data_IF_066656663405
#
_entry.id   IF_066656663405
#
_cell.length_a   1.000
_cell.length_b   1.000
_cell.length_c   1.000
_cell.angle_alpha   90.00
_cell.angle_beta   90.00
_cell.angle_gamma   90.00
#
_symmetry.space_group_name_H-M   'P 1'
#
loop_
_entity.id
_entity.type
_entity.pdbx_description
1 polymer ?
#
# COMPACT_ATOMS: atom_id res chain seq x y z
N UNK A 1 -40.98 54.13 -26.78
CA UNK A 1 -39.65 53.75 -26.74
C UNK A 1 -39.38 52.40 -26.12
N UNK A 2 -39.12 51.28 -27.00
CA UNK A 2 -38.94 49.85 -26.96
C UNK A 2 -37.72 50.09 -26.34
N UNK A 3 -37.26 50.16 -25.12
CA UNK A 3 -36.06 49.41 -24.80
C UNK A 3 -35.63 48.07 -25.34
N UNK A 4 -34.48 48.59 -26.22
CA UNK A 4 -33.72 47.34 -26.96
C UNK A 4 -33.55 46.19 -25.74
N UNK A 5 -34.18 45.19 -26.29
CA UNK A 5 -34.10 43.78 -25.18
C UNK A 5 -32.51 43.71 -25.03
N UNK A 6 -31.99 43.59 -23.98
CA UNK A 6 -30.40 43.15 -23.92
C UNK A 6 -30.29 41.96 -24.56
N UNK A 7 -28.86 42.09 -25.49
CA UNK A 7 -28.73 40.87 -25.84
C UNK A 7 -28.63 39.89 -25.51
N UNK A 8 -27.95 39.75 -24.52
CA UNK A 8 -27.66 38.97 -22.98
C UNK A 8 -28.36 39.09 -22.02
N UNK A 9 -29.47 38.47 -21.48
CA UNK A 9 -29.75 37.67 -20.04
C UNK A 9 -29.46 37.53 -18.84
N UNK A 10 -27.69 37.32 -19.29
CA UNK A 10 -26.95 36.97 -18.05
C UNK A 10 -25.68 37.89 -17.62
N UNK A 11 -25.11 38.17 -16.40
CA UNK A 11 -24.02 38.80 -16.36
C UNK A 11 -22.33 37.94 -17.07
N UNK A 12 -21.69 38.23 -17.59
CA UNK A 12 -20.49 37.60 -17.73
C UNK A 12 -20.08 36.51 -16.68
N UNK A 13 -20.13 37.27 -15.35
CA UNK A 13 -19.83 36.57 -14.17
C UNK A 13 -20.64 35.19 -13.56
N UNK A 14 -22.19 35.06 -14.07
CA UNK A 14 -22.89 34.30 -13.92
C UNK A 14 -22.27 33.26 -15.00
N UNK A 15 -22.02 33.84 -16.42
CA UNK A 15 -21.87 32.48 -17.37
C UNK A 15 -20.65 32.13 -16.91
N UNK A 16 -19.35 32.39 -16.33
CA UNK A 16 -18.48 31.89 -15.96
C UNK A 16 -18.57 30.85 -14.44
N UNK A 17 -19.50 31.52 -13.97
CA UNK A 17 -19.92 29.92 -12.99
C UNK A 17 -20.59 28.95 -13.08
N UNK A 18 -21.12 29.25 -13.69
CA UNK A 18 -22.14 28.17 -14.67
C UNK A 18 -21.05 27.24 -15.58
N UNK A 19 -19.81 27.78 -16.31
CA UNK A 19 -19.15 27.23 -17.06
C UNK A 19 -18.64 26.21 -15.93
N UNK A 20 -17.84 27.07 -14.99
CA UNK A 20 -17.18 26.64 -13.84
C UNK A 20 -18.01 25.22 -12.60
N UNK A 21 -19.35 25.43 -13.02
CA UNK A 21 -20.47 24.23 -12.47
C UNK A 21 -20.39 23.41 -13.28
N UNK A 22 -19.96 23.14 -14.65
CA UNK A 22 -19.80 21.93 -15.85
C UNK A 22 -21.13 22.07 -16.78
N UNK A 23 -21.89 23.08 -16.87
CA UNK A 23 -23.25 23.48 -18.04
C UNK A 23 -22.03 23.59 -19.05
N UNK A 24 -22.83 22.84 -20.61
CA UNK A 24 -21.78 23.12 -21.51
C UNK A 24 -21.97 24.73 -22.27
N UNK A 25 -21.33 24.94 -22.94
CA UNK A 25 -21.57 26.52 -23.67
C UNK A 25 -22.53 26.76 -23.82
N UNK A 26 -23.07 25.42 -25.07
CA UNK A 26 -24.02 24.99 -25.69
C UNK A 26 -25.76 25.75 -24.52
N UNK A 27 -25.57 24.80 -23.54
CA UNK A 27 -26.79 25.40 -22.33
C UNK A 27 -26.70 26.64 -21.67
N UNK A 28 -25.34 26.80 -21.71
CA UNK A 28 -25.35 28.60 -21.18
C UNK A 28 -25.18 29.06 -22.08
N UNK A 29 -25.30 29.68 -23.23
CA UNK A 29 -25.81 30.19 -24.83
C UNK A 29 -27.14 30.43 -24.33
N UNK A 30 -27.71 29.25 -24.52
CA UNK A 30 -29.00 28.99 -24.45
C UNK A 30 -29.71 29.93 -23.71
N UNK A 31 -29.39 30.04 -22.11
CA UNK A 31 -29.62 30.77 -20.93
C UNK A 31 -29.41 32.00 -20.68
N UNK A 32 -28.39 32.44 -21.59
CA UNK A 32 -27.74 33.82 -21.29
C UNK A 32 -28.54 34.45 -22.98
N UNK A 33 -29.23 34.29 -23.70
CA UNK A 33 -29.35 34.42 -24.84
C UNK A 33 -28.47 34.96 -25.79
N UNK A 34 -27.60 34.51 -25.80
CA UNK A 34 -26.33 34.69 -27.10
C UNK A 34 -25.49 33.07 -27.75
N UNK A 35 -25.14 33.80 -28.66
CA UNK A 35 -24.28 32.29 -29.18
C UNK A 35 -23.26 31.69 -28.33
N UNK A 36 -22.73 30.22 -28.85
CA UNK A 36 -21.67 29.75 -28.15
C UNK A 36 -20.59 29.93 -28.43
N UNK A 37 -20.36 30.86 -29.53
CA UNK A 37 -18.89 31.68 -29.60
C UNK A 37 -19.02 32.49 -29.01
N UNK A 38 -20.11 33.54 -28.52
CA UNK A 38 -20.05 34.86 -27.27
C UNK A 38 -19.55 34.33 -25.90
N UNK A 39 -19.75 32.75 -25.42
CA UNK A 39 -19.70 32.25 -24.27
C UNK A 39 -18.18 32.04 -24.33
N UNK A 40 -17.25 31.50 -25.35
CA UNK A 40 -15.77 31.39 -25.09
C UNK A 40 -15.27 33.37 -25.36
N UNK A 41 -15.60 34.09 -25.95
CA UNK A 41 -15.44 35.45 -25.63
C UNK A 41 -15.30 35.82 -24.43
N UNK A 42 -16.55 35.79 -23.65
CA UNK A 42 -16.53 36.24 -22.07
C UNK A 42 -15.39 35.34 -21.28
N UNK A 43 -15.25 33.82 -21.57
CA UNK A 43 -14.38 32.87 -20.98
C UNK A 43 -12.74 33.46 -20.97
N UNK A 44 -12.69 33.63 -22.23
CA UNK A 44 -11.36 34.37 -22.44
C UNK A 44 -11.18 35.53 -21.91
N UNK A 45 -12.03 36.50 -21.70
CA UNK A 45 -12.07 38.27 -20.99
C UNK A 45 -11.75 37.73 -19.87
N UNK A 46 -12.62 36.56 -19.28
CA UNK A 46 -12.09 36.42 -17.78
C UNK A 46 -11.47 35.38 -17.15
N UNK A 47 -10.37 35.30 -18.29
CA UNK A 47 -8.95 34.06 -18.04
C UNK A 47 -9.46 32.58 -17.07
N UNK A 48 -10.95 32.50 -17.75
CA UNK A 48 -11.33 31.17 -17.47
C UNK A 48 -10.72 29.94 -18.67
N UNK A 49 -9.90 28.87 -18.16
CA UNK A 49 -9.18 28.02 -19.01
C UNK A 49 -10.75 27.07 -19.90
N UNK A 50 -10.65 27.08 -21.15
CA UNK A 50 -11.66 26.22 -21.53
C UNK A 50 -11.30 24.67 -21.15
N UNK A 51 -12.40 24.01 -21.30
CA UNK A 51 -12.46 22.89 -21.13
C UNK A 51 -11.91 21.90 -22.14
N UNK A 52 -10.92 20.52 -21.75
CA UNK A 52 -10.43 19.86 -23.16
C UNK A 52 -11.49 19.37 -24.26
N UNK A 53 -10.77 19.41 -25.30
CA UNK A 53 -11.82 18.38 -26.30
C UNK A 53 -12.43 17.55 -25.85
N UNK A 54 -13.57 16.86 -26.39
CA UNK A 54 -14.30 15.83 -25.75
C UNK A 54 -14.66 15.50 -24.59
N UNK A 55 -14.64 16.86 -23.14
CA UNK A 55 -14.91 16.42 -22.43
C UNK A 55 -16.57 16.48 -21.77
N UNK A 56 -17.40 16.98 -23.00
CA UNK A 56 -18.41 17.08 -22.70
C UNK A 56 -19.45 15.11 -23.19
N UNK A 57 -18.44 14.76 -23.39
CA UNK A 57 -18.70 13.29 -23.67
C UNK A 57 -18.51 12.85 -22.26
N UNK A 58 -18.46 12.98 -21.70
CA UNK A 58 -17.70 12.24 -20.15
C UNK A 58 -18.97 12.33 -19.37
N UNK A 59 -19.26 10.86 -19.11
CA UNK A 59 -20.60 10.20 -18.48
C UNK A 59 -20.15 10.47 -17.02
N UNK A 60 -19.38 10.24 -16.55
CA UNK A 60 -19.13 10.38 -14.78
C UNK A 60 -18.10 11.67 -14.54
N UNK A 61 -18.20 12.26 -13.58
CA UNK A 61 -17.40 13.04 -12.42
C UNK A 61 -16.08 12.37 -12.06
N UNK A 62 -15.26 13.16 -11.36
CA UNK A 62 -13.85 12.67 -10.66
C UNK A 62 -13.77 13.66 -10.55
N UNK A 63 -12.92 14.15 -8.82
CA UNK A 63 -11.74 14.94 -8.22
C UNK A 63 -10.66 14.76 -9.31
N UNK A 64 -10.59 15.43 -10.37
CA UNK A 64 -9.39 14.86 -10.90
C UNK A 64 -7.42 15.63 -10.51
N UNK A 65 -8.01 16.44 -9.68
CA UNK A 65 -6.31 17.01 -8.90
C UNK A 65 -6.12 16.30 -7.75
N UNK A 66 -6.98 15.22 -7.65
CA UNK A 66 -7.01 14.09 -6.19
C UNK A 66 -5.61 14.05 -5.15
N UNK A 67 -4.64 13.41 -6.96
CA UNK A 67 -3.36 13.00 -6.13
C UNK A 67 -2.28 13.82 -6.29
N UNK A 68 -2.87 15.37 -6.47
CA UNK A 68 -1.62 16.53 -6.53
C UNK A 68 -1.43 17.32 -5.18
N UNK A 69 -2.47 16.94 -4.52
CA UNK A 69 -2.31 17.52 -2.53
C UNK A 69 -2.32 16.37 -1.90
N UNK A 70 -0.91 16.16 -0.81
CA UNK A 70 -1.09 15.30 0.23
C UNK A 70 -2.34 15.52 1.16
N UNK A 71 -3.00 14.04 1.61
CA UNK A 71 -3.33 13.84 2.82
C UNK A 71 -3.53 12.83 3.65
N UNK A 72 -3.89 12.35 4.62
CA UNK A 72 -4.17 11.01 5.18
C UNK A 72 -5.12 10.32 4.30
N UNK A 73 -6.02 10.25 3.42
CA UNK A 73 -6.62 9.97 2.52
C UNK A 73 -6.49 9.31 1.26
N UNK A 74 -5.25 10.76 0.76
CA UNK A 74 -4.92 10.35 -0.49
C UNK A 74 -3.65 9.29 -0.32
N UNK A 75 -3.15 9.73 0.57
CA UNK A 75 -1.95 8.29 1.18
C UNK A 75 -2.30 6.85 0.79
N UNK A 76 -3.46 6.80 1.69
CA UNK A 76 -4.18 5.76 1.65
C UNK A 76 -4.27 5.06 0.41
N UNK A 77 -5.20 5.77 -0.42
CA UNK A 77 -5.67 5.68 -1.73
C UNK A 77 -4.76 5.24 -2.59
N UNK A 78 -3.40 5.76 -2.71
CA UNK A 78 -2.30 5.61 -3.15
C UNK A 78 -1.31 4.69 -3.28
N UNK A 79 -1.12 4.03 -1.54
CA UNK A 79 -1.14 2.83 -1.21
C UNK A 79 -1.49 1.54 -1.23
N UNK A 80 -3.45 1.40 -1.57
CA UNK A 80 -4.15 0.47 -1.96
C UNK A 80 -4.05 0.79 -3.73
N UNK A 81 -3.92 1.84 -4.36
CA UNK A 81 -3.50 1.53 -5.51
C UNK A 81 -1.94 0.72 -6.39
N UNK A 82 -0.95 1.22 -5.13
CA UNK A 82 0.01 0.40 -5.70
C UNK A 82 -0.04 -0.84 -5.38
N UNK A 83 -0.62 -1.27 -3.80
CA UNK A 83 -1.02 -3.33 -4.31
C UNK A 83 -1.81 -3.34 -5.37
N UNK A 84 -3.31 -3.31 -5.11
CA UNK A 84 -4.48 -4.04 -5.89
C UNK A 84 -5.10 -3.26 -6.97
N UNK A 85 -4.67 -2.05 -7.54
CA UNK A 85 -5.28 -0.96 -8.59
C UNK A 85 -4.83 -1.69 -9.85
N UNK A 86 -5.02 -1.13 -10.66
CA UNK A 86 -4.59 -1.51 -11.78
C UNK A 86 -4.67 0.05 -13.04
N UNK A 87 -3.67 0.03 -13.32
CA UNK A 87 -3.55 0.97 -13.97
C UNK A 87 -3.16 0.85 -15.38
N UNK A 88 -4.26 0.95 -16.67
CA UNK A 88 -4.20 0.64 -18.03
C UNK A 88 -3.20 1.10 -18.72
N UNK A 89 -2.95 0.40 -19.36
CA UNK A 89 -1.53 0.87 -20.54
C UNK A 89 -1.96 1.57 -21.59
N UNK A 90 -3.12 1.07 -22.07
CA UNK A 90 -3.76 1.02 -22.95
C UNK A 90 -4.79 2.88 -23.13
N UNK A 91 -6.15 2.31 -22.13
CA UNK A 91 -6.77 3.12 -21.75
C UNK A 91 -6.43 4.10 -21.03
N UNK A 92 -7.29 5.22 -20.38
CA UNK A 92 -7.41 6.10 -19.49
C UNK A 92 -7.98 5.84 -18.10
N UNK A 93 -7.50 4.89 -18.13
CA UNK A 93 -8.25 4.16 -16.97
C UNK A 93 -7.60 3.65 -15.69
N UNK A 94 -8.09 3.97 -14.83
CA UNK A 94 -7.67 3.25 -13.00
C UNK A 94 -8.54 2.53 -12.71
N UNK A 95 -8.09 0.91 -12.79
CA UNK A 95 -9.05 0.24 -11.81
C UNK A 95 -8.95 -0.35 -10.21
N UNK A 96 -9.77 -0.25 -9.16
CA UNK A 96 -9.79 -1.05 -8.36
C UNK A 96 -10.64 -1.86 -8.17
N UNK A 97 -10.32 -3.34 -7.83
CA UNK A 97 -11.18 -4.23 -7.24
C UNK A 97 -10.83 -4.90 -6.30
N UNK A 98 -12.23 -5.06 -5.16
CA UNK A 98 -12.16 -5.99 -4.03
C UNK A 98 -13.42 -6.58 -4.02
N UNK A 99 -13.46 -7.42 -2.93
CA UNK A 99 -14.77 -8.50 -2.63
C UNK A 99 -15.40 -7.95 -2.02
N UNK A 100 -14.93 -7.33 -0.97
CA UNK A 100 -15.61 -6.12 0.19
C UNK A 100 -16.38 -4.56 -0.56
N UNK A 101 -17.62 -4.21 -1.05
CA UNK A 101 -18.19 -3.17 -1.63
C UNK A 101 -17.84 -2.05 -0.77
N UNK A 102 -17.68 -1.92 0.19
CA UNK A 102 -17.72 -0.98 0.87
C UNK A 102 -16.62 -0.15 0.79
N UNK A 103 -15.30 -0.46 0.96
CA UNK A 103 -13.95 0.30 1.10
C UNK A 103 -13.77 1.08 -0.41
N UNK A 104 -14.97 0.40 -2.04
CA UNK A 104 -14.77 0.93 -2.94
C UNK A 104 -15.93 2.25 -3.12
N UNK A 105 -16.69 2.25 -2.34
CA UNK A 105 -17.94 3.09 -2.00
C UNK A 105 -17.29 4.06 -1.27
N UNK A 106 -16.36 3.94 0.16
CA UNK A 106 -15.62 5.36 0.66
C UNK A 106 -14.48 6.07 -0.21
N UNK A 107 -13.93 4.99 -0.69
CA UNK A 107 -12.74 5.53 -1.79
C UNK A 107 -13.46 6.31 -2.98
N UNK A 108 -14.56 5.81 -3.12
CA UNK A 108 -15.25 6.34 -4.45
C UNK A 108 -16.26 7.78 -3.95
N UNK A 109 -16.20 7.95 -2.45
CA UNK A 109 -16.75 9.18 -1.78
C UNK A 109 -15.62 9.99 -1.76
N UNK A 110 -14.66 9.55 -1.21
CA UNK A 110 -13.15 10.29 -0.85
C UNK A 110 -12.81 11.33 -2.23
N UNK A 111 -13.34 10.40 -3.42
CA UNK A 111 -12.52 11.18 -4.78
C UNK A 111 -13.80 11.86 -5.19
N UNK A 112 -14.71 12.22 -4.51
CA UNK A 112 -15.60 13.23 -5.08
C UNK A 112 -15.86 11.86 -6.76
N UNK A 113 -16.31 11.36 -6.52
CA UNK A 113 -16.38 10.42 -8.09
C UNK A 113 -17.62 9.54 -8.31
N UNK A 114 -18.37 9.97 -9.45
CA UNK A 114 -20.03 9.38 -9.79
C UNK A 114 -19.62 7.92 -10.53
N UNK A 115 -18.06 7.74 -10.83
CA UNK A 115 -18.24 6.83 -11.67
C UNK A 115 -18.87 4.84 -10.88
N UNK A 116 -19.59 4.13 -11.87
CA UNK A 116 -20.36 3.06 -10.70
C UNK A 116 -19.27 1.86 -10.12
N UNK A 117 -19.47 1.42 -9.56
CA UNK A 117 -19.00 0.58 -8.72
C UNK A 117 -19.66 -1.20 -9.43
N UNK A 118 -19.31 -1.76 -10.61
CA UNK A 118 -19.26 -2.87 -11.40
C UNK A 118 -19.27 -3.84 -10.54
N UNK A 119 -20.05 -5.60 -10.60
CA UNK A 119 -19.60 -6.59 -10.17
C UNK A 119 -19.81 -7.27 -10.94
N UNK A 120 -18.48 -8.68 -10.59
CA UNK A 120 -18.29 -9.46 -11.82
C UNK A 120 -19.19 -10.72 -11.31
N UNK A 121 -20.42 -11.01 -11.92
CA UNK A 121 -20.81 -12.07 -11.69
C UNK A 121 -19.92 -13.57 -11.18
N UNK A 122 -19.25 -13.54 -11.77
CA UNK A 122 -18.42 -14.92 -12.17
C UNK A 122 -17.61 -15.26 -10.88
N UNK A 123 -17.10 -14.33 -10.11
CA UNK A 123 -15.91 -14.11 -9.53
C UNK A 123 -16.52 -13.37 -7.99
N UNK A 124 -17.66 -12.47 -7.71
CA UNK A 124 -18.18 -11.40 -7.03
C UNK A 124 -17.51 -10.54 -7.02
N UNK A 125 -16.04 -10.57 -7.22
CA UNK A 125 -15.99 -9.06 -7.26
C UNK A 125 -16.02 -7.93 -7.76
N UNK A 126 -16.10 -7.04 -6.70
CA UNK A 126 -16.65 -5.33 -6.99
C UNK A 126 -15.09 -4.57 -7.74
N UNK A 127 -15.90 -3.78 -8.95
CA UNK A 127 -14.71 -2.94 -9.12
C UNK A 127 -15.15 -0.96 -9.43
N UNK A 128 -14.41 -0.83 -8.81
CA UNK A 128 -14.66 0.81 -9.36
C UNK A 128 -13.70 1.31 -10.52
N UNK A 129 -14.53 2.10 -11.89
CA UNK A 129 -13.40 1.99 -12.53
C UNK A 129 -13.43 3.34 -12.89
N UNK A 130 -12.34 3.71 -12.74
CA UNK A 130 -12.25 5.53 -12.90
C UNK A 130 -11.71 6.00 -14.26
N UNK A 131 -12.35 6.08 -14.90
CA UNK A 131 -11.67 6.72 -16.49
C UNK A 131 -11.51 8.24 -16.28
N UNK A 132 -10.16 8.71 -15.98
CA UNK A 132 -9.29 9.74 -16.03
C UNK A 132 -8.00 9.67 -16.47
N UNK A 133 -7.72 10.66 -17.37
CA UNK A 133 -6.24 10.88 -18.31
C UNK A 133 -5.61 11.19 -17.14
N UNK A 134 -6.04 12.63 -16.09
CA UNK A 134 -5.30 13.41 -15.40
C UNK A 134 -4.40 12.66 -14.37
N UNK A 135 -5.84 12.10 -13.33
CA UNK A 135 -5.36 10.77 -12.51
C UNK A 135 -4.58 9.69 -12.76
N UNK A 136 -4.70 9.46 -13.86
CA UNK A 136 -3.69 8.45 -14.49
C UNK A 136 -2.21 8.88 -14.46
N UNK A 137 -2.17 9.63 -15.55
CA UNK A 137 -0.44 10.79 -15.55
C UNK A 137 0.02 11.26 -14.10
N UNK A 138 -1.08 12.11 -13.12
CA UNK A 138 -0.51 12.05 -11.68
C UNK A 138 -0.17 10.44 -11.33
N UNK A 139 -1.03 9.58 -11.09
CA UNK A 139 0.06 8.32 -10.77
C UNK A 139 1.49 8.24 -11.27
N UNK A 140 1.26 8.46 -12.64
CA UNK A 140 2.67 7.79 -13.33
C UNK A 140 3.82 9.04 -12.73
N UNK A 141 3.43 10.22 -12.84
CA UNK A 141 4.49 11.51 -12.87
C UNK A 141 4.80 11.67 -11.66
N UNK A 142 4.11 12.11 -10.58
CA UNK A 142 4.10 12.90 -9.69
C UNK A 142 4.87 11.15 -8.60
N UNK A 143 3.48 9.87 -8.24
CA UNK A 143 3.76 9.08 -7.60
C UNK A 143 4.50 7.86 -8.32
N UNK A 144 5.08 7.58 -9.74
CA UNK A 144 5.87 6.80 -9.90
C UNK A 144 5.05 5.68 -10.27
N UNK A 145 3.58 5.31 -9.94
CA UNK A 145 3.00 4.31 -10.10
C UNK A 145 2.75 3.31 -11.75
N UNK A 146 3.44 2.98 -12.32
CA UNK A 146 3.34 2.63 -14.08
C UNK A 146 2.24 1.67 -13.87
N UNK A 147 1.59 1.71 -14.96
CA UNK A 147 0.97 0.19 -15.72
C UNK A 147 2.15 -1.20 -15.34
N UNK A 148 1.70 -2.98 -15.19
CA UNK A 148 2.40 -3.36 -15.01
C UNK A 148 3.07 -3.07 -13.92
N UNK A 149 2.77 -2.65 -12.89
CA UNK A 149 4.10 -2.27 -11.51
C UNK A 149 4.50 -3.31 -10.76
N UNK A 150 3.86 -4.61 -10.88
CA UNK A 150 4.39 -5.63 -10.13
C UNK A 150 5.82 -6.22 -9.51
N UNK A 151 6.42 -5.99 -10.95
CA UNK A 151 7.85 -5.97 -11.08
C UNK A 151 8.90 -4.75 -10.61
N UNK A 152 8.41 -3.86 -10.97
CA UNK A 152 9.19 -2.53 -11.41
C UNK A 152 8.22 -1.46 -10.04
N UNK A 153 7.50 -2.06 -9.58
CA UNK A 153 7.14 -0.61 -8.09
C UNK A 153 8.74 -0.13 -7.56
N UNK A 154 8.63 1.06 -7.12
CA UNK A 154 9.38 1.75 -6.11
C UNK A 154 8.98 2.04 -5.19
N UNK A 155 9.01 2.54 -3.64
CA UNK A 155 8.88 3.82 -2.87
C UNK A 155 8.41 5.01 -3.12
N UNK A 156 6.93 5.85 -3.51
CA UNK A 156 6.95 6.81 -3.83
C UNK A 156 7.60 7.73 -3.08
N UNK A 157 7.87 8.89 -3.10
CA UNK A 157 8.56 10.02 -1.99
C UNK A 157 7.01 10.66 -1.25
N UNK A 158 6.71 10.04 -0.23
CA UNK A 158 5.73 10.03 0.58
C UNK A 158 6.57 11.05 1.88
N UNK A 159 5.57 12.53 1.60
CA UNK A 159 5.92 12.94 3.11
C UNK A 159 6.03 12.03 4.64
N UNK A 160 6.61 11.89 5.63
CA UNK A 160 7.03 11.08 6.87
C UNK A 160 5.30 11.19 6.99
N UNK A 161 4.31 12.09 7.65
CA UNK A 161 3.43 12.65 8.23
C UNK A 161 2.39 11.27 7.26
N UNK A 162 2.52 11.14 6.08
CA UNK A 162 1.50 10.72 5.47
C UNK A 162 1.93 9.28 5.75
N UNK A 163 3.41 9.10 5.69
CA UNK A 163 3.95 7.24 5.36
C UNK A 163 2.89 5.99 5.87
N UNK A 164 2.53 6.21 7.07
CA UNK A 164 1.25 5.20 8.05
C UNK A 164 0.41 4.87 7.15
N UNK A 165 -0.26 5.91 6.52
CA UNK A 165 -1.91 6.14 5.70
C UNK A 165 -1.36 5.27 4.82
N UNK A 166 0.21 5.61 3.58
CA UNK A 166 0.58 4.73 2.16
C UNK A 166 0.67 3.33 2.69
N UNK A 167 1.77 3.42 4.14
CA UNK A 167 1.91 1.35 4.11
C UNK A 167 0.32 1.36 4.40
N UNK A 168 -0.41 1.54 5.41
CA UNK A 168 -1.90 0.99 5.95
C UNK A 168 -2.67 0.65 4.39
N UNK A 169 -2.72 1.39 3.49
CA UNK A 169 -3.27 1.36 1.87
C UNK A 169 -2.75 0.21 1.13
N UNK A 170 -1.33 0.52 1.13
CA UNK A 170 -0.90 -1.24 1.19
C UNK A 170 -0.92 -2.07 1.27
N UNK A 171 -0.68 -2.65 2.36
CA UNK A 171 -0.95 -3.35 3.45
C UNK A 171 -2.53 -3.88 3.45
N UNK A 172 -3.74 -3.07 3.21
CA UNK A 172 -5.06 -3.46 2.94
C UNK A 172 -5.42 -3.51 1.91
N UNK A 173 -4.62 -3.57 0.51
CA UNK A 173 -4.24 -3.89 -0.71
C UNK A 173 -4.07 -5.52 -0.72
N UNK A 174 -2.56 -5.94 -0.37
CA UNK A 174 -1.86 -7.26 -0.56
C UNK A 174 -1.20 -7.32 0.79
N UNK A 175 -1.17 -6.98 1.84
CA UNK A 175 -1.03 -7.55 3.51
C UNK A 175 -1.97 -8.52 3.94
N UNK A 176 -1.48 -9.14 4.53
CA UNK A 176 -2.11 -10.70 5.47
C UNK A 176 -1.85 -10.37 6.38
N UNK A 177 -2.81 -10.43 7.43
CA UNK A 177 -2.04 -10.46 9.13
C UNK A 177 -3.18 -12.27 9.63
N UNK A 178 -2.29 -12.66 10.00
CA UNK A 178 -2.85 -14.17 11.04
C UNK A 178 -2.59 -13.73 12.36
N UNK A 179 -3.06 -13.36 12.96
CA UNK A 179 -3.25 -13.36 14.55
C UNK A 179 -2.75 -14.39 15.13
N UNK A 180 -3.67 -15.91 15.02
CA UNK A 180 -2.93 -17.00 15.82
C UNK A 180 -1.27 -17.42 15.69
N UNK A 181 -0.78 -17.34 14.25
CA UNK A 181 0.00 -17.45 13.39
C UNK A 181 1.29 -16.74 14.40
N UNK A 182 0.89 -15.02 14.67
CA UNK A 182 1.73 -13.86 15.15
C UNK A 182 2.47 -13.48 13.82
N UNK A 183 1.72 -13.56 12.83
CA UNK A 183 2.55 -13.08 11.51
C UNK A 183 1.79 -12.04 10.51
N UNK A 184 2.27 -10.81 9.84
CA UNK A 184 2.00 -10.38 8.79
C UNK A 184 2.96 -10.66 7.74
N UNK A 185 2.28 -11.01 6.96
CA UNK A 185 2.72 -10.95 5.41
C UNK A 185 2.24 -10.03 4.40
N UNK A 186 3.54 -9.69 3.37
CA UNK A 186 3.41 -9.02 2.32
C UNK A 186 4.22 -10.02 1.44
N UNK A 187 3.63 -9.99 -0.02
CA UNK A 187 3.96 -10.47 -0.91
C UNK A 187 3.69 -10.05 -2.65
N UNK A 188 4.74 -9.57 -3.32
CA UNK A 188 5.07 -8.96 -4.61
C UNK A 188 6.00 -9.41 -5.47
N UNK A 189 5.94 -8.82 -6.55
CA UNK A 189 7.29 -9.43 -7.59
C UNK A 189 8.31 -8.01 -7.46
N UNK A 190 8.01 -6.41 -6.68
CA UNK A 190 9.14 -5.63 -6.32
C UNK A 190 10.21 -5.68 -5.51
N UNK A 191 11.10 -6.88 -5.67
CA UNK A 191 12.27 -6.95 -4.41
C UNK A 191 12.57 -5.30 -3.98
N UNK A 192 12.84 -4.54 -4.68
CA UNK A 192 13.47 -3.30 -4.19
C UNK A 192 12.41 -2.34 -3.62
N UNK A 193 10.92 -2.51 -3.56
CA UNK A 193 10.05 -1.74 -2.67
C UNK A 193 9.96 -2.55 -1.27
N UNK A 194 10.33 -3.95 -1.17
CA UNK A 194 10.34 -4.52 -0.16
C UNK A 194 11.28 -4.81 0.56
N UNK A 195 12.46 -4.00 0.04
CA UNK A 195 13.78 -3.58 0.82
C UNK A 195 13.88 -2.55 1.70
N UNK A 196 12.61 -1.33 0.77
CA UNK A 196 12.72 -0.23 1.20
C UNK A 196 11.65 0.07 2.55
N UNK A 197 10.10 -1.08 2.08
CA UNK A 197 9.50 -1.21 3.62
C UNK A 197 10.27 -1.81 4.69
N UNK A 198 10.94 -2.50 4.48
CA UNK A 198 11.52 -3.16 5.73
C UNK A 198 12.65 -2.67 6.19
N UNK A 199 13.31 -1.60 5.71
CA UNK A 199 14.09 -0.52 6.52
C UNK A 199 13.16 0.18 7.04
N UNK A 200 11.95 0.71 6.71
CA UNK A 200 11.12 1.67 7.17
C UNK A 200 10.25 1.01 8.40
N UNK A 201 10.29 -0.45 7.96
CA UNK A 201 9.52 -0.90 9.70
C UNK A 201 10.26 -1.09 10.53
N UNK A 202 12.35 -1.61 10.12
CA UNK A 202 13.16 -1.75 11.28
C UNK A 202 13.07 -0.54 11.95
N UNK A 203 13.29 0.62 11.25
CA UNK A 203 13.51 2.29 11.66
C UNK A 203 12.60 2.22 13.03
N UNK A 204 11.72 1.84 13.17
CA UNK A 204 10.36 1.60 14.24
C UNK A 204 10.56 0.78 15.36
N UNK A 205 11.92 0.06 15.52
CA UNK A 205 11.83 -0.97 16.12
C UNK A 205 11.00 -2.48 15.98
N UNK A 206 10.48 -1.87 14.99
CA UNK A 206 9.44 -3.26 14.57
C UNK A 206 10.24 -4.56 13.77
N UNK A 207 10.25 -5.85 14.35
CA UNK A 207 11.05 -6.94 13.99
C UNK A 207 10.34 -7.39 12.41
N UNK A 208 11.28 -7.02 11.40
CA UNK A 208 10.58 -7.80 10.02
C UNK A 208 11.99 -8.22 9.47
N UNK A 209 11.58 -9.03 8.55
CA UNK A 209 13.11 -9.95 7.56
C UNK A 209 11.90 -10.15 6.09
N UNK A 210 13.10 -10.53 5.33
CA UNK A 210 12.57 -10.84 3.59
C UNK A 210 13.19 -12.16 3.48
N UNK A 211 12.23 -12.50 3.08
CA UNK A 211 12.21 -14.17 2.10
C UNK A 211 12.36 -13.86 0.64
N UNK A 212 13.12 -13.40 -0.29
CA UNK A 212 13.05 -13.64 -1.56
C UNK A 212 13.22 -14.50 -2.41
N UNK A 213 12.29 -14.78 -3.92
CA UNK A 213 12.11 -16.06 -4.13
C UNK A 213 12.81 -15.35 -5.59
N UNK A 214 12.39 -16.27 -6.60
CA UNK A 214 12.76 -16.34 -7.91
C UNK A 214 11.69 -15.15 -8.67
N UNK A 215 10.78 -15.28 -7.94
CA UNK A 215 10.03 -14.39 -9.09
C UNK A 215 8.88 -13.37 -8.03
N UNK A 216 8.55 -13.61 -6.87
CA UNK A 216 8.35 -12.68 -5.47
C UNK A 216 9.04 -11.98 -4.37
N UNK A 217 8.98 -11.59 -3.73
CA UNK A 217 9.31 -11.26 -1.93
C UNK A 217 8.32 -11.28 -0.79
N UNK A 218 8.82 -12.16 0.18
CA UNK A 218 8.05 -11.59 1.16
C UNK A 218 8.23 -11.22 2.39
N UNK A 219 7.87 -10.17 2.60
CA UNK A 219 8.26 -9.09 3.62
C UNK A 219 7.63 -10.09 4.91
N UNK A 220 8.00 -10.26 5.86
CA UNK A 220 7.43 -10.63 7.20
C UNK A 220 7.51 -10.10 8.19
N UNK A 221 6.84 -9.60 9.12
CA UNK A 221 6.33 -9.35 10.38
C UNK A 221 6.14 -10.29 11.59
N UNK A 222 6.68 -10.72 12.38
CA UNK A 222 6.61 -11.72 12.87
C UNK A 222 7.06 -11.74 14.76
N UNK A 223 5.95 -11.79 15.56
CA UNK A 223 6.01 -11.72 16.82
C UNK A 223 4.41 -10.68 17.42
N UNK A 224 4.75 -10.93 18.87
CA UNK A 224 3.26 -10.28 19.38
C UNK A 224 3.23 -8.85 19.48
N UNK A 225 4.51 -8.32 19.84
CA UNK A 225 5.16 -6.89 20.26
C UNK A 225 5.26 -6.10 18.80
N UNK A 226 5.78 -7.02 17.70
CA UNK A 226 5.87 -6.52 16.34
C UNK A 226 4.69 -6.28 16.00
N UNK A 227 3.56 -6.87 15.42
CA UNK A 227 2.41 -7.12 14.82
C UNK A 227 1.22 -5.86 15.59
N UNK A 228 1.78 -6.10 17.05
CA UNK A 228 1.30 -4.84 17.67
C UNK A 228 1.80 -3.17 17.59
N UNK A 229 2.88 -3.17 17.41
CA UNK A 229 3.85 -2.16 17.17
C UNK A 229 3.40 -1.62 15.66
N UNK A 230 3.48 -2.78 14.84
CA UNK A 230 2.99 -2.33 13.60
C UNK A 230 1.63 -1.98 13.18
N UNK A 231 0.86 -2.35 13.56
CA UNK A 231 -0.44 -1.63 13.54
C UNK A 231 -0.99 -0.61 14.43
N UNK A 232 -0.59 -0.25 15.62
CA UNK A 232 -0.44 0.62 16.31
C UNK A 232 -0.08 2.02 15.48
N UNK A 233 1.30 1.57 14.37
CA UNK A 233 1.35 2.60 13.74
C UNK A 233 0.82 2.75 12.59
N UNK A 234 0.15 1.85 11.84
CA UNK A 234 -0.60 2.15 10.49
C UNK A 234 -2.27 2.58 11.19
N UNK A 235 -2.84 1.95 12.33
CA UNK A 235 -4.23 2.38 12.37
C UNK A 235 -4.72 3.57 13.25
N UNK A 236 -3.28 4.37 13.88
CA UNK A 236 -3.50 5.60 15.02
C UNK A 236 -4.67 7.05 14.15
N UNK A 237 -4.44 6.96 12.79
CA UNK A 237 -5.60 7.89 12.15
C UNK A 237 -6.48 7.00 11.25
N UNK A 238 -7.11 6.28 11.33
CA UNK A 238 -7.41 5.15 10.69
C UNK A 238 -9.11 5.67 9.99
N UNK A 239 -9.13 6.61 8.97
CA UNK A 239 -10.56 7.15 8.73
C UNK A 239 -10.93 5.77 7.73
N UNK A 240 -9.97 5.48 6.39
CA UNK A 240 -9.98 4.59 5.49
C UNK A 240 -9.26 3.51 5.92
N UNK A 241 -9.56 2.42 5.97
CA UNK A 241 -9.65 0.62 5.80
C UNK A 241 -10.07 -0.13 5.67
N UNK A 242 -9.23 -1.57 5.49
CA UNK A 242 -10.32 -2.64 5.23
C UNK A 242 -10.82 -2.94 7.07
N UNK A 243 -12.28 -3.26 7.25
CA UNK A 243 -12.64 -3.57 8.22
C UNK A 243 -11.93 -4.83 8.77
N UNK A 244 -12.32 -6.02 7.74
CA UNK A 244 -11.75 -7.47 8.66
C UNK A 244 -9.94 -7.56 8.48
N UNK A 245 -9.41 -6.81 8.18
CA UNK A 245 -7.99 -6.30 8.73
C UNK A 245 -7.97 -6.29 9.73
N UNK A 246 -8.28 -4.69 10.65
CA UNK A 246 -8.42 -4.43 11.06
C UNK A 246 -9.04 -5.19 12.64
N UNK A 247 -9.91 -5.64 12.52
CA UNK A 247 -10.69 -6.85 13.42
C UNK A 247 -9.59 -8.15 13.53
N UNK A 248 -8.80 -8.34 12.90
CA UNK A 248 -8.04 -9.58 13.34
C UNK A 248 -7.02 -8.66 14.17
N UNK A 249 -5.94 -7.54 13.58
CA UNK A 249 -5.42 -6.69 14.86
C UNK A 249 -6.07 -6.35 15.85
N UNK A 250 -7.21 -5.96 16.35
CA UNK A 250 -7.90 -5.83 17.64
C UNK A 250 -7.55 -7.02 18.58
N UNK A 251 -7.86 -8.37 17.83
CA UNK A 251 -7.34 -9.42 18.97
C UNK A 251 -6.06 -9.32 19.74
N UNK A 252 -5.22 -8.66 20.02
CA UNK A 252 -4.09 -8.22 20.51
C UNK A 252 -4.95 -7.63 21.48
N UNK A 253 -5.40 -7.61 22.83
CA UNK A 253 -5.58 -6.29 23.47
C UNK A 253 -4.64 -6.14 24.36
N UNK A 254 -3.20 -6.72 24.48
CA UNK A 254 -2.41 -6.44 25.29
C UNK A 254 -1.58 -4.95 24.81
N UNK A 255 -0.79 -4.32 25.77
CA UNK A 255 -0.44 -3.27 25.12
C UNK A 255 0.99 -3.46 24.54
N UNK A 256 1.42 -2.56 24.06
CA UNK A 256 2.87 -3.15 23.42
C UNK A 256 4.15 -3.32 24.20
N UNK A 257 4.05 -2.54 25.40
CA UNK A 257 5.20 -2.71 26.18
C UNK A 257 4.99 -3.65 27.37
N UNK A 258 3.80 -4.29 27.48
CA UNK A 258 3.77 -5.68 28.37
C UNK A 258 4.25 -6.86 27.73
N UNK A 259 4.45 -6.71 25.81
CA UNK A 259 4.61 -7.54 24.75
C UNK A 259 6.33 -8.03 24.65
N UNK A 260 6.82 -9.01 24.63
CA UNK A 260 8.01 -9.38 24.48
C UNK A 260 8.03 -10.19 23.44
N UNK A 261 9.21 -10.04 21.50
CA UNK A 261 8.87 -10.95 20.90
C UNK A 261 10.20 -12.00 21.36
N UNK A 262 10.10 -13.36 21.16
CA UNK A 262 10.82 -13.92 21.25
C UNK A 262 12.18 -13.89 20.06
N UNK A 263 12.96 -13.68 21.38
CA UNK A 263 14.46 -13.63 20.73
C UNK A 263 15.15 -13.76 19.19
N UNK A 264 14.77 -15.06 18.90
CA UNK A 264 15.38 -15.64 17.77
C UNK A 264 14.26 -16.10 16.92
N UNK A 265 14.35 -16.39 15.85
CA UNK A 265 13.49 -16.64 14.55
C UNK A 265 13.27 -18.01 14.53
N UNK A 266 12.17 -18.37 14.76
CA UNK A 266 11.52 -19.97 15.11
C UNK A 266 11.37 -21.29 13.51
N UNK A 267 11.31 -19.77 12.54
CA UNK A 267 11.83 -20.97 11.37
C UNK A 267 12.61 -21.76 10.99
N UNK A 268 12.07 -22.98 10.12
CA UNK A 268 13.06 -24.34 9.97
C UNK A 268 14.79 -23.47 9.64
N UNK A 269 14.52 -22.73 8.20
CA UNK A 269 15.51 -22.29 7.81
C UNK A 269 16.23 -21.61 8.41
N UNK A 270 15.79 -20.79 9.75
CA UNK A 270 16.61 -19.80 10.64
C UNK A 270 16.87 -20.90 11.73
N UNK A 271 16.17 -21.72 11.88
CA UNK A 271 17.03 -22.66 13.08
C UNK A 271 18.10 -23.43 12.63
N UNK A 272 18.06 -24.03 11.29
CA UNK A 272 19.27 -24.96 10.70
C UNK A 272 20.57 -24.05 10.47
N UNK A 273 20.54 -22.53 10.07
CA UNK A 273 21.27 -21.75 9.92
C UNK A 273 22.19 -21.58 11.17
N UNK A 274 21.13 -21.14 12.57
CA UNK A 274 21.68 -21.29 13.54
C UNK A 274 22.68 -22.38 14.24
N UNK A 275 21.83 -23.83 13.86
CA UNK A 275 22.62 -24.81 14.11
C UNK A 275 24.10 -25.20 13.48
N UNK A 276 24.02 -24.40 12.38
CA UNK A 276 25.13 -24.37 11.31
C UNK A 276 26.36 -23.38 11.59
N UNK A 277 26.10 -22.58 12.26
CA UNK A 277 26.74 -21.43 12.75
C UNK A 277 27.21 -21.70 14.33
N UNK A 278 26.44 -22.50 15.09
CA UNK A 278 27.11 -23.15 16.27
C UNK A 278 27.88 -24.08 16.06
N UNK A 279 28.01 -25.34 15.11
CA UNK A 279 29.03 -25.83 14.48
C UNK A 279 29.65 -24.83 14.10
N UNK A 280 30.29 -24.17 12.83
CA UNK A 280 31.37 -23.65 13.12
C UNK A 280 31.64 -23.03 14.21
N UNK A 281 31.37 -22.19 15.16
CA UNK A 281 31.98 -21.90 16.13
C UNK A 281 32.31 -23.04 17.28
N UNK A 282 32.38 -24.05 16.99
CA UNK A 282 32.37 -25.14 18.20
C UNK A 282 33.76 -25.52 17.78
N UNK A 283 34.21 -25.41 16.37
CA UNK A 283 35.04 -26.06 15.38
C UNK A 283 36.44 -25.52 15.89
N UNK A 284 36.20 -23.90 15.69
CA UNK A 284 37.26 -22.93 16.25
C UNK A 284 37.06 -22.49 17.99
N UNK A 285 36.53 -22.91 18.50
CA UNK A 285 36.24 -22.54 19.98
C UNK A 285 36.56 -23.95 21.28
N UNK A 286 36.06 -24.84 20.43
CA UNK A 286 36.12 -26.07 21.38
C UNK A 286 34.82 -25.96 22.92
N UNK A 287 34.57 -24.88 23.04
CA UNK A 287 33.79 -24.39 24.64
C UNK A 287 32.35 -24.21 23.62
N UNK A 288 31.43 -25.07 24.62
CA UNK A 288 29.40 -25.25 24.80
C UNK A 288 29.59 -23.79 24.68
N UNK A 289 29.89 -23.67 25.71
CA UNK A 289 28.97 -22.50 26.78
C UNK A 289 29.40 -21.07 25.78
N UNK A 290 30.27 -20.61 25.67
CA UNK A 290 30.89 -19.94 24.51
C UNK A 290 30.29 -19.58 23.36
N UNK A 291 30.23 -20.72 22.55
CA UNK A 291 29.51 -21.12 21.83
C UNK A 291 28.23 -20.57 21.75
N UNK A 292 27.25 -20.88 22.48
CA UNK A 292 25.97 -20.25 23.18
C UNK A 292 25.72 -19.21 23.45
N UNK A 293 26.86 -18.32 23.55
CA UNK A 293 27.14 -16.87 24.52
C UNK A 293 27.17 -16.13 22.85
N UNK A 294 28.15 -16.64 21.93
CA UNK A 294 28.37 -15.64 20.99
C UNK A 294 27.22 -15.79 20.06
N UNK A 295 26.67 -17.02 19.81
CA UNK A 295 25.03 -17.16 19.22
C UNK A 295 23.89 -16.73 19.96
N UNK A 296 24.16 -16.21 21.04
CA UNK A 296 23.08 -15.63 21.80
C UNK A 296 21.86 -16.80 22.06
N UNK A 297 22.18 -17.99 22.35
CA UNK A 297 21.38 -19.20 22.17
C UNK A 297 21.60 -19.52 23.96
N UNK A 298 21.06 -20.26 24.78
CA UNK A 298 20.59 -20.30 26.38
C UNK A 298 21.55 -22.14 26.26
N UNK A 299 21.90 -23.13 26.43
CA UNK A 299 22.87 -23.78 26.85
C UNK A 299 21.29 -24.99 26.86
N UNK A 300 20.75 -24.71 27.31
CA UNK A 300 19.14 -25.33 27.21
C UNK A 300 19.11 -25.72 26.14
N UNK A 301 18.84 -24.72 25.11
CA UNK A 301 18.48 -24.86 23.32
C UNK A 301 19.96 -26.25 22.92
N UNK A 302 21.17 -26.17 23.17
CA UNK A 302 21.93 -27.03 22.67
C UNK A 302 21.10 -28.63 23.00
N UNK A 303 21.36 -28.60 24.44
CA UNK A 303 20.70 -29.64 24.71
C UNK A 303 19.50 -30.16 24.34
N UNK A 304 18.33 -29.10 23.85
CA UNK A 304 17.14 -29.67 23.52
C UNK A 304 17.65 -30.13 21.81
N UNK A 305 18.49 -29.35 21.26
CA UNK A 305 19.13 -29.96 20.03
C UNK A 305 19.65 -31.30 20.30
N UNK A 306 20.63 -31.23 21.08
CA UNK A 306 20.73 -32.58 21.00
C UNK A 306 19.55 -34.13 21.26
N UNK A 307 19.34 -33.23 21.72
CA UNK A 307 18.13 -34.81 22.23
C UNK A 307 16.59 -34.79 21.12
N UNK A 308 16.59 -33.88 20.47
CA UNK A 308 15.00 -33.76 19.37
C UNK A 308 15.33 -33.67 18.10
N UNK A 309 16.91 -33.81 17.52
CA UNK A 309 16.87 -33.10 16.22
C UNK A 309 18.56 -34.62 15.76
N UNK A 310 18.16 -35.46 15.28
CA UNK A 310 18.81 -36.47 15.20
C UNK A 310 19.57 -36.79 14.04
N UNK A 311 19.83 -35.38 12.72
CA UNK A 311 20.57 -34.98 12.07
C UNK A 311 21.60 -33.73 12.93
N UNK A 312 21.41 -33.15 13.44
CA UNK A 312 22.33 -32.57 14.40
C UNK A 312 22.90 -33.10 15.50
N UNK A 313 22.30 -34.24 15.84
CA UNK A 313 23.40 -35.01 16.58
C UNK A 313 24.33 -35.81 16.38
N UNK A 314 24.00 -36.33 14.82
CA UNK A 314 24.96 -37.25 13.91
C UNK A 314 26.38 -36.49 13.46
N UNK A 315 25.72 -34.65 12.90
CA UNK A 315 27.13 -33.79 12.79
C UNK A 315 27.71 -33.11 13.48
N UNK A 316 26.56 -33.01 14.94
CA UNK A 316 27.87 -32.84 16.21
C UNK A 316 28.75 -33.98 16.65
N UNK A 317 28.18 -35.12 16.60
CA UNK A 317 29.50 -36.16 16.83
C UNK A 317 30.68 -36.29 16.15
N UNK A 318 29.91 -36.85 14.86
CA UNK A 318 30.92 -36.43 13.77
C UNK A 318 32.17 -35.18 13.77
N UNK A 319 31.70 -34.01 14.26
CA UNK A 319 32.60 -33.19 14.11
C UNK A 319 33.37 -33.65 15.80
N UNK A 320 32.80 -33.50 16.60
CA UNK A 320 33.70 -33.98 17.62
C UNK A 320 34.65 -35.16 17.80
N UNK A 321 34.28 -36.30 17.00
CA UNK A 321 35.19 -36.82 16.74
C UNK A 321 36.84 -36.70 15.83
N UNK A 322 36.20 -35.88 14.82
CA UNK A 322 37.53 -34.89 13.96
C UNK A 322 38.80 -34.61 15.18
N UNK A 323 37.87 -33.70 15.76
CA UNK A 323 38.70 -32.82 17.09
C UNK A 323 39.49 -33.27 17.76
N UNK A 324 38.74 -34.71 18.72
CA UNK A 324 39.68 -36.07 18.95
C UNK A 324 40.41 -36.52 18.75
N UNK A 325 41.11 -36.48 17.08
CA UNK A 325 41.85 -36.48 16.46
C UNK A 325 43.26 -36.29 15.66
N UNK A 326 42.70 -34.76 15.74
CA UNK A 326 43.47 -33.95 15.54
C UNK A 326 43.91 -32.90 16.44
N UNK A 327 43.64 -32.96 17.58
CA UNK A 327 44.80 -32.10 19.12
C UNK A 327 45.07 -33.61 19.61
#
# INVERSE_FOLDING_TARGET
>A
MNKPLRKRTMSKVEIAQMYKRGESTTVIAKKANVSPGYIRIVLKELEVPLRPRGSWKRKFKVNEDYFKTWSNNMAYILGFIAADGMISGHAQLISIAQKEKEILLDIKREMDSSHPITKNERTGVHMLNIGSKILKEDLIHIHGIRPNKTKHLSMPNIPDLHLSHYVRGYFDGDGSINYQKKQIVFVGGSHQFFEELNKLIKRRGIRSYLKVYQTYTRLIISGRQSIKGFGDWIYADSDLRLDRKYEEYLKENQNYDDLEDGKHVVSKAAIKERKNKFLMKFIKSGCITKCCAEINIEPTTFKNWMKNDLEFQQRWNELNKIKERGG
#
